data_IF_053069075397
#
_entry.id   IF_053069075397
#
_cell.length_a   1.000
_cell.length_b   1.000
_cell.length_c   1.000
_cell.angle_alpha   90.00
_cell.angle_beta   90.00
_cell.angle_gamma   90.00
#
_symmetry.space_group_name_H-M   'P 1'
#
loop_
_entity.id
_entity.type
_entity.pdbx_description
1 polymer ?
#
# COMPACT_ATOMS: atom_id res chain seq x y z
N UNK A 1 18.49 -0.56 -7.00
CA UNK A 1 17.34 -0.58 -7.38
C UNK A 1 16.82 -1.82 -6.74
N UNK A 2 15.66 -1.74 -5.94
CA UNK A 2 14.86 -2.46 -5.15
C UNK A 2 13.74 -3.30 -6.34
N UNK A 3 13.62 -4.50 -6.15
CA UNK A 3 12.56 -5.29 -6.71
C UNK A 3 12.05 -6.14 -5.90
N UNK A 4 10.69 -6.49 -6.22
CA UNK A 4 9.88 -7.27 -5.78
C UNK A 4 10.45 -9.26 -5.80
N UNK A 5 10.23 -10.28 -5.00
CA UNK A 5 10.68 -11.25 -5.40
C UNK A 5 9.57 -12.08 -6.33
N UNK A 6 10.30 -13.15 -6.30
CA UNK A 6 8.95 -13.47 -7.29
C UNK A 6 8.02 -13.75 -6.91
N UNK A 7 6.88 -13.37 -8.08
CA UNK A 7 5.35 -13.91 -7.75
C UNK A 7 5.42 -15.43 -7.34
N UNK A 8 4.39 -15.76 -6.62
CA UNK A 8 3.31 -15.24 -5.06
C UNK A 8 3.71 -15.20 -4.14
N UNK A 9 5.33 -15.27 -4.35
CA UNK A 9 5.71 -15.33 -2.67
C UNK A 9 5.98 -13.83 -1.90
N UNK A 10 4.60 -13.01 -1.08
CA UNK A 10 5.32 -11.99 -1.13
C UNK A 10 6.08 -12.17 0.51
N UNK A 11 6.30 -12.85 1.16
CA UNK A 11 6.66 -12.69 2.28
C UNK A 11 8.56 -13.18 1.92
N UNK A 12 8.90 -13.84 0.31
CA UNK A 12 10.48 -13.20 0.87
C UNK A 12 11.43 -12.26 0.52
N UNK A 13 12.57 -11.88 0.59
CA UNK A 13 13.11 -10.79 0.75
C UNK A 13 13.28 -10.11 -0.71
N UNK A 14 12.99 -8.90 -0.96
CA UNK A 14 13.50 -8.01 -1.70
C UNK A 14 14.85 -7.95 -2.52
N UNK A 15 14.88 -8.01 -3.88
CA UNK A 15 15.86 -8.17 -4.60
C UNK A 15 16.55 -7.17 -4.80
N UNK A 16 17.69 -6.91 -5.07
CA UNK A 16 17.99 -5.27 -4.80
C UNK A 16 20.03 -5.58 -6.12
N UNK A 17 19.90 -4.47 -6.93
CA UNK A 17 20.97 -4.65 -7.59
C UNK A 17 21.14 -3.16 -7.92
N UNK A 18 22.83 -2.55 -8.00
CA UNK A 18 23.25 -1.28 -8.12
C UNK A 18 22.95 -1.04 -9.62
N UNK A 19 22.29 0.76 -10.02
CA UNK A 19 22.21 0.67 -11.26
C UNK A 19 23.25 2.06 -11.56
N UNK A 20 23.54 2.42 -10.75
CA UNK A 20 24.80 3.23 -10.89
C UNK A 20 25.74 3.29 -9.72
N UNK A 21 27.01 3.57 -10.08
CA UNK A 21 27.73 4.26 -8.38
C UNK A 21 28.57 5.49 -9.23
N UNK A 22 28.46 6.49 -7.53
CA UNK A 22 29.49 7.58 -7.88
C UNK A 22 31.05 7.14 -7.19
N UNK A 23 32.19 6.93 -7.79
CA UNK A 23 33.44 6.50 -7.03
C UNK A 23 34.28 7.95 -6.86
N UNK A 24 35.20 8.26 -5.51
CA UNK A 24 36.19 9.35 -5.77
C UNK A 24 37.37 8.36 -5.54
N UNK A 25 38.39 8.88 -6.18
CA UNK A 25 39.73 8.13 -6.38
C UNK A 25 40.76 9.39 -5.68
N UNK A 26 42.01 8.94 -5.12
CA UNK A 26 42.68 9.87 -5.04
C UNK A 26 42.95 11.09 -6.04
N UNK A 27 43.11 12.38 -6.01
CA UNK A 27 43.54 13.56 -7.13
C UNK A 27 42.81 13.67 -8.20
N UNK A 28 42.25 12.62 -8.16
CA UNK A 28 40.76 12.77 -8.95
C UNK A 28 39.21 13.46 -8.84
N UNK A 29 38.19 13.57 -9.70
CA UNK A 29 36.66 14.26 -9.44
C UNK A 29 36.63 12.75 -9.31
N UNK A 30 34.92 12.76 -8.61
CA UNK A 30 34.41 11.64 -8.35
C UNK A 30 33.95 10.88 -10.43
N UNK A 31 34.02 9.77 -10.24
CA UNK A 31 33.83 9.12 -11.65
C UNK A 31 32.14 8.97 -11.31
N UNK A 32 31.64 8.72 -12.21
CA UNK A 32 30.30 7.98 -12.30
C UNK A 32 30.30 7.02 -13.41
N UNK A 33 29.48 5.62 -12.85
CA UNK A 33 30.06 4.71 -13.51
C UNK A 33 28.27 4.00 -13.88
N UNK A 34 27.57 3.63 -15.05
CA UNK A 34 26.35 2.71 -15.25
C UNK A 34 27.09 1.21 -14.54
N UNK A 35 25.89 0.66 -13.81
CA UNK A 35 26.52 -0.70 -13.12
C UNK A 35 24.99 -1.59 -13.92
N UNK A 36 24.30 -0.61 -15.15
CA UNK A 36 23.36 -1.66 -15.68
C UNK A 36 24.18 -2.45 -17.03
N UNK A 37 23.26 -4.06 -16.99
CA UNK A 37 23.64 -5.12 -18.34
C UNK A 37 24.77 -5.72 -17.08
N UNK A 38 25.30 -6.91 -18.15
CA UNK A 38 26.74 -8.15 -17.67
C UNK A 38 27.66 -8.15 -18.05
N UNK A 39 28.26 -6.72 -18.69
CA UNK A 39 29.62 -6.38 -18.71
C UNK A 39 30.53 -5.50 -18.07
N UNK A 40 30.37 -5.50 -16.96
CA UNK A 40 30.52 -4.79 -15.75
C UNK A 40 30.59 -3.17 -15.73
N UNK A 41 30.86 -2.46 -14.56
CA UNK A 41 30.64 -1.20 -14.94
C UNK A 41 31.80 -0.27 -15.75
N UNK A 42 30.74 0.75 -16.13
CA UNK A 42 31.18 1.45 -17.32
C UNK A 42 30.67 2.85 -16.87
N UNK A 43 31.27 4.03 -17.92
CA UNK A 43 31.38 5.08 -17.99
C UNK A 43 29.62 5.62 -18.05
N UNK A 44 28.76 6.36 -16.77
CA UNK A 44 27.81 6.80 -16.91
C UNK A 44 27.76 7.86 -16.37
N UNK A 45 26.22 8.55 -16.57
CA UNK A 45 26.00 10.22 -16.22
C UNK A 45 25.11 10.35 -15.16
N UNK A 46 25.03 11.24 -13.97
CA UNK A 46 23.96 11.92 -13.10
C UNK A 46 23.45 13.27 -13.70
N UNK A 47 22.40 13.96 -13.76
CA UNK A 47 22.16 15.41 -13.89
C UNK A 47 21.11 15.31 -13.34
N UNK A 48 21.35 16.48 -11.92
CA UNK A 48 20.29 17.05 -11.40
C UNK A 48 19.58 17.97 -11.96
N UNK A 49 18.62 17.58 -11.83
CA UNK A 49 17.67 18.57 -12.47
C UNK A 49 17.11 19.31 -11.60
N UNK A 50 16.46 18.89 -10.56
CA UNK A 50 15.85 19.65 -9.08
C UNK A 50 16.14 19.06 -8.42
N UNK A 51 15.41 19.97 -6.88
CA UNK A 51 15.82 19.24 -5.57
C UNK A 51 15.51 17.90 -5.55
N UNK A 52 13.98 17.62 -6.19
CA UNK A 52 13.25 16.83 -6.21
C UNK A 52 13.80 15.56 -7.36
N UNK A 53 14.66 15.72 -8.27
CA UNK A 53 14.34 15.23 -9.53
C UNK A 53 15.95 14.86 -10.32
N UNK A 54 16.14 13.75 -10.31
CA UNK A 54 17.65 13.85 -11.31
C UNK A 54 17.53 12.41 -11.93
N UNK A 55 18.28 12.53 -13.05
CA UNK A 55 18.38 11.23 -14.08
C UNK A 55 19.69 10.85 -14.59
N UNK A 56 19.59 9.75 -15.22
CA UNK A 56 20.73 9.12 -15.37
C UNK A 56 21.04 8.61 -16.97
N UNK A 57 22.12 8.90 -17.51
CA UNK A 57 22.16 8.68 -18.62
C UNK A 57 23.85 7.82 -18.97
N UNK A 58 23.39 6.46 -19.82
CA UNK A 58 24.30 5.65 -20.35
C UNK A 58 24.59 5.82 -21.70
N UNK A 59 26.02 6.04 -22.53
CA UNK A 59 26.32 6.06 -23.93
C UNK A 59 27.01 4.99 -24.50
N UNK A 60 27.10 4.07 -23.55
CA UNK A 60 27.77 2.70 -23.58
C UNK A 60 27.27 1.51 -23.62
N UNK A 61 25.66 1.77 -24.50
CA UNK A 61 24.64 0.94 -23.98
C UNK A 61 25.03 -0.54 -24.89
N UNK A 62 26.09 -0.60 -25.46
CA UNK A 62 26.62 -2.13 -25.88
C UNK A 62 27.10 -2.83 -24.74
N UNK A 63 27.14 -2.19 -23.69
CA UNK A 63 27.64 -3.19 -22.85
C UNK A 63 26.21 -3.65 -22.19
N UNK A 64 25.20 -3.06 -22.16
CA UNK A 64 24.06 -3.41 -21.82
C UNK A 64 23.16 -5.22 -22.96
N UNK A 65 23.91 -4.97 -23.81
CA UNK A 65 23.91 -5.94 -24.34
C UNK A 65 24.48 -7.37 -24.72
N UNK A 66 23.50 -8.74 -24.73
CA UNK A 66 23.73 -9.76 -24.68
C UNK A 66 24.50 -10.83 -26.24
N UNK A 67 25.13 -11.87 -25.89
CA UNK A 67 25.57 -12.17 -27.17
C UNK A 67 24.67 -12.91 -28.31
N UNK A 68 23.79 -13.14 -26.95
CA UNK A 68 22.48 -14.07 -27.54
C UNK A 68 20.97 -12.84 -28.13
N UNK A 69 21.44 -11.66 -28.04
CA UNK A 69 20.72 -10.38 -28.57
C UNK A 69 19.18 -10.70 -27.05
N UNK A 70 18.29 -9.66 -27.72
CA UNK A 70 17.41 -9.51 -27.26
C UNK A 70 16.44 -11.03 -26.96
N UNK A 71 16.47 -12.28 -27.25
CA UNK A 71 16.24 -13.19 -26.92
C UNK A 71 16.96 -13.77 -25.20
N UNK A 72 18.21 -13.42 -25.40
CA UNK A 72 18.88 -14.03 -24.42
C UNK A 72 18.69 -12.84 -22.84
N UNK A 73 18.82 -11.62 -23.63
CA UNK A 73 18.08 -10.73 -22.72
C UNK A 73 16.61 -10.75 -21.97
N UNK A 74 15.73 -11.26 -23.04
CA UNK A 74 14.32 -11.70 -22.24
C UNK A 74 14.31 -12.98 -21.35
N UNK A 75 15.02 -13.58 -21.65
CA UNK A 75 15.08 -14.54 -21.03
C UNK A 75 16.06 -14.97 -19.45
N UNK A 76 16.87 -13.97 -19.24
CA UNK A 76 17.73 -13.34 -18.30
C UNK A 76 17.25 -12.67 -17.44
N UNK A 77 16.24 -11.50 -17.99
CA UNK A 77 15.42 -11.02 -17.26
C UNK A 77 14.26 -11.80 -16.62
N UNK A 78 13.51 -12.91 -17.32
CA UNK A 78 12.75 -13.18 -17.16
C UNK A 78 13.10 -14.06 -15.69
N UNK A 79 13.87 -14.75 -15.68
CA UNK A 79 14.78 -15.91 -14.45
C UNK A 79 14.61 -14.20 -13.60
N UNK A 80 15.09 -13.57 -13.85
CA UNK A 80 15.64 -12.06 -12.76
C UNK A 80 14.50 -12.32 -11.99
N UNK A 81 13.17 -11.63 -12.61
CA UNK A 81 11.82 -11.21 -12.43
C UNK A 81 10.77 -12.61 -11.95
N UNK A 82 10.74 -13.25 -12.26
CA UNK A 82 9.36 -14.47 -12.26
C UNK A 82 10.77 -15.76 -11.91
N UNK A 83 11.73 -16.20 -12.02
CA UNK A 83 12.52 -17.47 -11.67
C UNK A 83 11.05 -18.55 -12.84
N UNK A 84 11.10 -18.62 -13.61
CA UNK A 84 10.23 -19.18 -14.39
C UNK A 84 10.17 -19.20 -15.81
N UNK A 85 10.17 -20.15 -16.70
CA UNK A 85 10.00 -20.00 -18.18
C UNK A 85 8.68 -18.93 -18.75
N UNK A 86 8.66 -19.08 -19.93
CA UNK A 86 7.42 -17.88 -20.20
C UNK A 86 6.26 -19.67 -20.55
N UNK A 87 6.93 -20.51 -21.05
CA UNK A 87 6.04 -21.67 -20.98
C UNK A 87 5.49 -22.36 -19.81
N UNK A 88 6.22 -22.13 -19.04
CA UNK A 88 5.65 -22.56 -17.03
C UNK A 88 4.62 -21.57 -16.60
N UNK A 89 4.44 -20.59 -17.30
CA UNK A 89 3.62 -19.49 -16.80
C UNK A 89 2.31 -19.86 -17.74
N UNK A 90 0.97 -20.25 -17.43
CA UNK A 90 -0.28 -20.88 -17.73
C UNK A 90 -1.13 -20.19 -18.47
N UNK A 91 -1.19 -18.69 -17.96
CA UNK A 91 -2.02 -17.70 -17.97
C UNK A 91 -1.37 -17.46 -19.56
N UNK A 92 -2.29 -16.92 -20.46
CA UNK A 92 -1.64 -16.32 -21.90
C UNK A 92 -1.65 -14.82 -21.52
N UNK A 93 -2.34 -14.44 -21.11
CA UNK A 93 -2.77 -12.52 -20.75
C UNK A 93 -1.92 -12.34 -19.79
N UNK A 94 -0.87 -13.16 -18.93
CA UNK A 94 0.07 -13.07 -18.17
C UNK A 94 1.27 -12.81 -18.80
N UNK A 95 1.83 -14.07 -20.11
CA UNK A 95 2.46 -13.65 -20.53
C UNK A 95 2.62 -12.07 -21.50
N UNK A 96 1.46 -12.07 -22.15
CA UNK A 96 1.15 -10.98 -22.53
C UNK A 96 1.77 -9.52 -21.84
N UNK A 97 1.29 -9.32 -20.48
CA UNK A 97 1.76 -8.38 -20.22
C UNK A 97 3.20 -8.36 -19.26
N UNK A 98 3.61 -9.87 -19.55
CA UNK A 98 5.29 -9.89 -18.78
C UNK A 98 6.22 -9.22 -20.34
N UNK A 99 5.70 -9.64 -21.65
CA UNK A 99 6.18 -9.08 -22.48
C UNK A 99 6.19 -7.79 -22.66
N UNK A 100 5.08 -7.13 -22.62
CA UNK A 100 4.92 -5.43 -22.71
C UNK A 100 5.69 -5.00 -21.92
N UNK A 101 5.84 -5.41 -20.40
CA UNK A 101 6.70 -5.05 -19.79
C UNK A 101 8.14 -4.74 -19.98
N UNK A 102 8.51 -5.98 -20.31
CA UNK A 102 10.11 -6.60 -20.85
C UNK A 102 10.18 -5.48 -21.70
N UNK A 103 9.55 -5.51 -22.94
CA UNK A 103 9.83 -4.34 -24.20
C UNK A 103 9.68 -2.74 -23.71
N UNK A 104 8.92 -2.44 -22.61
CA UNK A 104 8.69 -1.02 -22.25
C UNK A 104 9.86 -0.43 -21.86
N UNK A 105 10.22 -1.16 -20.58
CA UNK A 105 10.70 -1.52 -19.51
C UNK A 105 12.66 -0.89 -19.89
N UNK A 106 13.04 -1.87 -20.95
CA UNK A 106 14.23 -2.39 -21.99
C UNK A 106 14.11 -0.95 -22.71
N UNK A 107 13.41 -0.40 -23.10
CA UNK A 107 13.33 1.32 -23.94
C UNK A 107 14.37 1.86 -23.72
N UNK A 108 14.04 2.13 -22.02
CA UNK A 108 14.70 3.58 -20.78
C UNK A 108 16.19 2.95 -21.25
N UNK A 109 16.63 1.56 -21.50
CA UNK A 109 18.32 1.75 -21.51
C UNK A 109 19.05 1.97 -19.89
N UNK A 110 18.40 2.03 -19.04
CA UNK A 110 19.02 2.75 -18.04
C UNK A 110 19.23 4.50 -17.66
N UNK A 111 18.49 4.87 -19.12
CA UNK A 111 18.55 6.15 -19.30
C UNK A 111 16.99 6.91 -18.66
N UNK A 112 17.08 6.95 -17.18
CA UNK A 112 15.92 6.85 -16.22
C UNK A 112 15.87 8.66 -15.26
N UNK A 113 15.11 8.88 -15.58
CA UNK A 113 14.52 10.62 -14.50
C UNK A 113 13.97 9.58 -13.41
N UNK A 114 14.21 9.67 -12.50
CA UNK A 114 13.95 9.68 -10.98
C UNK A 114 12.98 10.83 -10.09
N UNK A 115 12.05 10.57 -9.83
CA UNK A 115 11.46 11.47 -8.72
C UNK A 115 11.33 11.23 -7.50
N UNK A 116 11.87 11.88 -6.11
CA UNK A 116 11.55 11.85 -4.56
C UNK A 116 10.51 11.14 -4.32
N UNK A 117 10.66 10.13 -3.34
CA UNK A 117 9.57 9.69 -2.42
C UNK A 117 9.70 9.61 -1.06
N UNK A 118 9.01 9.33 -0.28
CA UNK A 118 9.10 9.53 1.29
C UNK A 118 8.86 8.40 1.64
N UNK A 119 9.37 7.86 2.85
CA UNK A 119 9.03 6.90 3.74
C UNK A 119 7.53 7.83 4.71
N UNK A 120 6.39 7.22 4.81
CA UNK A 120 5.71 7.54 5.53
C UNK A 120 5.82 8.02 6.68
N UNK A 121 5.38 9.06 7.41
CA UNK A 121 5.93 9.42 8.76
C UNK A 121 5.03 7.97 10.04
N UNK A 122 5.44 7.69 11.32
CA UNK A 122 4.83 6.76 11.94
C UNK A 122 4.33 7.51 13.41
N UNK A 123 3.12 7.15 13.61
CA UNK A 123 2.37 7.64 14.97
C UNK A 123 2.26 6.43 15.93
N UNK A 124 2.30 6.94 17.25
CA UNK A 124 1.99 5.74 18.46
C UNK A 124 0.27 5.29 18.01
N UNK A 125 -0.69 6.26 17.61
CA UNK A 125 -1.76 5.40 17.15
C UNK A 125 -2.09 4.70 16.04
N UNK A 126 -0.96 4.89 14.84
CA UNK A 126 -1.38 4.05 13.50
C UNK A 126 -1.74 2.42 14.02
N UNK A 127 -3.04 1.94 13.20
CA UNK A 127 -3.15 0.72 13.11
C UNK A 127 -1.74 -0.55 13.41
N UNK A 128 -0.96 -0.69 12.58
CA UNK A 128 0.34 -0.97 12.24
C UNK A 128 1.44 -0.27 11.98
N UNK A 129 2.59 -0.51 12.06
CA UNK A 129 3.47 0.64 11.24
C UNK A 129 3.72 1.15 10.12
N UNK A 130 3.49 2.43 9.50
CA UNK A 130 3.55 2.82 8.00
C UNK A 130 4.85 2.02 7.23
N UNK A 131 4.63 1.97 6.74
CA UNK A 131 5.69 1.59 5.30
C UNK A 131 5.71 1.08 3.95
N UNK A 132 6.50 0.11 3.42
CA UNK A 132 6.67 -0.40 1.98
C UNK A 132 6.10 -2.19 2.72
N UNK A 133 5.33 -2.54 1.72
CA UNK A 133 4.43 -3.39 1.45
C UNK A 133 4.52 -4.04 -0.04
N UNK A 134 4.60 -5.48 0.01
CA UNK A 134 4.69 -6.30 -1.41
C UNK A 134 3.91 -7.15 -1.39
N UNK A 135 2.71 -6.65 -2.76
CA UNK A 135 1.13 -7.25 -2.72
C UNK A 135 1.15 -7.82 -4.23
N UNK A 136 0.12 -9.03 -4.13
CA UNK A 136 -0.25 -9.83 -4.95
C UNK A 136 -1.27 -8.49 -5.94
N UNK A 137 -1.04 -8.60 -7.13
CA UNK A 137 -1.79 -7.94 -8.33
C UNK A 137 -2.24 -9.04 -9.60
N UNK A 138 -2.91 -10.09 -9.18
CA UNK A 138 -3.74 -10.98 -9.90
C UNK A 138 -2.14 -11.29 -11.15
N UNK A 139 -2.90 -10.74 -12.51
CA UNK A 139 -1.60 -11.35 -13.83
C UNK A 139 -0.93 -10.12 -13.57
N UNK A 140 -0.76 -9.18 -12.87
CA UNK A 140 0.36 -8.25 -12.66
C UNK A 140 1.44 -8.73 -12.03
N UNK A 141 1.33 -9.17 -11.01
CA UNK A 141 2.47 -10.28 -10.29
C UNK A 141 2.16 -9.23 -9.18
N UNK A 142 3.81 -9.43 -8.48
CA UNK A 142 3.93 -8.70 -7.31
C UNK A 142 3.88 -7.13 -7.23
N UNK A 143 3.78 -6.39 -6.77
CA UNK A 143 3.47 -4.53 -7.08
C UNK A 143 4.01 -4.73 -5.63
N UNK A 144 4.70 -3.35 -5.25
CA UNK A 144 5.33 -2.31 -4.00
C UNK A 144 4.55 -1.60 -3.63
N UNK A 145 3.31 -1.52 -2.53
CA UNK A 145 2.55 -0.42 -2.15
C UNK A 145 3.10 0.13 -0.78
N UNK A 146 2.69 1.36 -0.55
CA UNK A 146 3.20 1.92 0.17
C UNK A 146 1.58 2.10 1.60
N UNK A 147 2.00 1.77 2.46
CA UNK A 147 0.97 2.03 3.50
C UNK A 147 1.48 3.13 4.66
N UNK A 148 0.70 4.20 4.48
CA UNK A 148 0.20 5.19 5.05
C UNK A 148 -1.00 6.01 5.66
N UNK A 149 -0.68 6.49 6.82
CA UNK A 149 -1.89 6.97 7.82
C UNK A 149 -2.30 8.52 7.62
N UNK A 150 -3.96 8.82 7.50
CA UNK A 150 -4.17 9.94 7.59
C UNK A 150 -5.20 10.12 8.74
N UNK A 151 -4.94 10.42 9.39
CA UNK A 151 -5.85 10.50 10.80
C UNK A 151 -6.97 9.08 11.21
N UNK A 152 -8.33 8.61 10.52
CA UNK A 152 -8.99 7.84 10.78
C UNK A 152 -8.84 7.25 9.32
N UNK A 153 -8.19 7.37 8.38
CA UNK A 153 -7.78 6.67 7.12
C UNK A 153 -6.35 6.05 6.85
N UNK A 154 -6.76 5.18 6.58
CA UNK A 154 -5.23 4.32 5.90
C UNK A 154 -5.32 4.89 4.22
N UNK A 155 -3.62 4.84 3.80
CA UNK A 155 -3.70 4.71 2.52
C UNK A 155 -3.17 3.77 2.03
N UNK A 156 -3.21 2.91 0.48
CA UNK A 156 -2.36 2.36 -0.04
C UNK A 156 -2.02 2.59 -0.94
N UNK A 157 -0.83 3.30 -1.35
CA UNK A 157 -0.15 4.07 -2.53
C UNK A 157 0.84 3.09 -3.30
N UNK A 158 0.52 3.20 -5.08
CA UNK A 158 1.28 2.18 -5.93
C UNK A 158 3.34 3.06 -5.82
N UNK A 159 3.92 1.90 -5.41
CA UNK A 159 5.28 2.73 -5.35
C UNK A 159 5.66 2.25 -6.69
N UNK A 160 5.31 0.58 -7.39
CA UNK A 160 5.23 0.07 -9.03
C UNK A 160 4.04 -0.13 -9.06
N UNK A 161 3.76 -0.06 -9.97
CA UNK A 161 1.88 -0.25 -10.60
C UNK A 161 2.15 -0.93 -11.75
N UNK A 162 0.84 -0.77 -12.88
CA UNK A 162 0.80 -1.63 -14.20
C UNK A 162 -0.22 -0.15 -14.87
N UNK A 163 -0.48 -1.54 -16.31
CA UNK A 163 -1.42 -0.08 -16.88
C UNK A 163 -2.54 -0.38 -16.56
N UNK A 164 -3.19 -1.01 -15.54
CA UNK A 164 -4.36 -0.58 -15.11
C UNK A 164 -4.41 0.41 -14.04
N UNK A 165 -3.87 0.14 -13.14
CA UNK A 165 -3.53 0.98 -12.04
C UNK A 165 -1.88 1.61 -12.06
N UNK A 166 -1.78 2.23 -12.53
CA UNK A 166 0.07 2.91 -12.43
C UNK A 166 0.40 3.42 -11.16
N UNK A 167 1.54 3.51 -11.07
CA UNK A 167 2.93 3.98 -10.15
C UNK A 167 2.28 5.16 -9.62
N UNK A 168 1.92 5.45 -8.08
CA UNK A 168 2.07 6.82 -8.13
C UNK A 168 0.32 6.50 -7.40
N UNK A 169 -0.48 6.35 -8.11
CA UNK A 169 -1.99 6.11 -7.68
C UNK A 169 -2.36 5.55 -6.55
N UNK A 170 -3.59 6.28 -5.98
CA UNK A 170 -4.20 5.12 -4.68
C UNK A 170 -4.62 3.99 -5.10
N UNK A 171 -4.27 2.66 -4.70
CA UNK A 171 -4.82 1.60 -5.28
C UNK A 171 -5.88 0.84 -3.80
N UNK A 172 -5.74 0.97 -2.43
CA UNK A 172 -6.65 0.86 -1.29
C UNK A 172 -7.04 2.17 -0.41
N UNK A 173 -8.25 2.44 -0.21
CA UNK A 173 -8.16 3.39 1.29
C UNK A 173 -8.89 2.47 2.20
N UNK A 174 -8.83 2.62 3.50
CA UNK A 174 -9.13 1.87 4.47
C UNK A 174 -9.46 2.98 5.56
N UNK A 175 -10.87 2.61 5.77
CA UNK A 175 -11.72 3.56 6.71
C UNK A 175 -11.78 2.64 8.06
N UNK A 176 -10.64 3.98 9.01
CA UNK A 176 -10.38 2.55 10.27
C UNK A 176 -11.81 3.12 11.53
N UNK A 177 -12.48 3.99 11.05
CA UNK A 177 -14.19 4.20 12.31
C UNK A 177 -14.98 3.08 11.65
N UNK A 178 -15.05 2.31 10.57
CA UNK A 178 -15.83 1.46 10.21
C UNK A 178 -14.89 -0.40 10.32
N UNK A 179 -15.16 -0.57 11.26
CA UNK A 179 -14.70 -2.14 11.35
C UNK A 179 -15.23 -2.91 11.29
N UNK A 180 -15.02 -4.33 10.78
CA UNK A 180 -16.25 -5.09 10.46
C UNK A 180 -15.77 -6.61 10.89
N UNK A 181 -16.83 -7.19 11.80
CA UNK A 181 -17.35 -8.28 12.63
C UNK A 181 -17.42 -9.15 10.88
N UNK A 182 -16.17 -10.16 10.84
CA UNK A 182 -16.54 -10.91 10.35
C UNK A 182 -16.94 -12.04 10.83
N UNK A 183 -17.59 -12.78 10.39
CA UNK A 183 -18.47 -14.26 10.61
C UNK A 183 -17.50 -15.09 11.20
N UNK A 184 -18.05 -16.50 11.81
CA UNK A 184 -17.04 -17.75 12.12
C UNK A 184 -16.64 -18.47 10.74
N UNK A 185 -15.67 -19.02 10.74
CA UNK A 185 -15.03 -19.36 9.75
C UNK A 185 -16.16 -20.31 8.96
N UNK A 186 -16.98 -21.38 9.34
CA UNK A 186 -18.12 -21.60 8.20
C UNK A 186 -18.84 -20.65 7.89
N UNK A 187 -19.58 -19.64 8.30
CA UNK A 187 -20.14 -18.54 7.75
C UNK A 187 -19.14 -17.76 6.57
N UNK A 188 -18.09 -17.26 6.98
CA UNK A 188 -16.89 -16.89 6.22
C UNK A 188 -16.57 -17.44 5.07
N UNK A 189 -17.28 -18.74 4.49
CA UNK A 189 -16.97 -19.09 3.55
C UNK A 189 -18.66 -18.82 2.57
N UNK A 190 -19.14 -18.47 2.99
CA UNK A 190 -20.50 -18.05 2.09
C UNK A 190 -19.60 -16.36 1.72
N UNK A 191 -19.41 -16.42 0.16
CA UNK A 191 -19.39 -15.17 -0.29
C UNK A 191 -20.09 -14.41 -0.40
N UNK A 192 -21.96 -14.46 -0.61
CA UNK A 192 -22.93 -13.83 -0.59
C UNK A 192 -23.16 -13.47 1.18
N UNK A 193 -22.63 -13.65 2.32
CA UNK A 193 -22.58 -12.92 3.61
C UNK A 193 -21.81 -11.70 3.86
N UNK A 194 -20.60 -12.35 2.98
CA UNK A 194 -19.57 -11.54 3.31
C UNK A 194 -19.81 -10.27 2.38
N UNK A 195 -20.42 -9.94 1.41
CA UNK A 195 -20.92 -8.70 0.55
C UNK A 195 -22.09 -8.67 1.01
N UNK A 196 -22.77 -9.01 1.74
CA UNK A 196 -23.93 -8.38 2.64
C UNK A 196 -24.01 -7.40 3.34
N UNK A 197 -22.44 -7.92 3.91
CA UNK A 197 -21.81 -7.00 5.60
C UNK A 197 -21.49 -5.31 4.78
N UNK A 198 -20.27 -5.95 3.66
CA UNK A 198 -19.83 -4.53 2.98
C UNK A 198 -20.59 -4.39 2.35
N UNK A 199 -21.51 -4.04 2.01
CA UNK A 199 -22.09 -3.58 1.32
C UNK A 199 -23.43 -2.61 2.37
N UNK A 200 -23.63 -3.18 3.44
CA UNK A 200 -24.43 -2.72 4.43
C UNK A 200 -23.67 -1.55 4.92
N UNK A 201 -22.05 -1.71 5.00
CA UNK A 201 -21.32 -0.56 5.92
C UNK A 201 -21.40 0.22 4.57
N UNK A 202 -20.67 -0.02 3.43
CA UNK A 202 -20.90 1.15 2.02
C UNK A 202 -21.73 2.36 2.51
N UNK A 203 -22.98 1.67 2.16
CA UNK A 203 -24.58 2.47 2.86
C UNK A 203 -23.84 3.24 3.79
N UNK A 204 -24.07 3.20 4.86
CA UNK A 204 -23.59 3.25 6.12
C UNK A 204 -22.55 4.60 5.68
N UNK A 205 -21.31 4.47 5.85
CA UNK A 205 -20.47 5.44 4.96
C UNK A 205 -20.89 5.97 4.06
N UNK A 206 -21.92 6.18 3.30
CA UNK A 206 -21.99 6.98 2.06
C UNK A 206 -23.03 7.99 2.70
N UNK A 207 -24.08 7.56 4.01
CA UNK A 207 -25.09 8.09 4.80
C UNK A 207 -24.23 9.15 5.69
N UNK A 208 -23.17 8.67 6.10
CA UNK A 208 -22.54 9.79 7.37
C UNK A 208 -21.88 10.20 6.45
N UNK A 209 -21.22 10.31 4.98
CA UNK A 209 -20.57 11.48 4.11
C UNK A 209 -21.62 12.43 3.57
N UNK A 210 -22.70 12.12 3.35
CA UNK A 210 -23.93 13.32 2.67
C UNK A 210 -24.16 13.81 4.07
N UNK A 211 -24.63 13.35 5.62
CA UNK A 211 -24.79 14.09 6.82
C UNK A 211 -23.76 14.91 6.78
N UNK A 212 -22.32 14.86 6.86
CA UNK A 212 -21.13 15.75 6.95
C UNK A 212 -21.17 16.77 5.72
N UNK A 213 -21.60 16.59 4.59
CA UNK A 213 -22.22 17.68 3.64
C UNK A 213 -22.89 18.18 4.43
N UNK A 214 -23.79 17.55 4.34
CA UNK A 214 -25.04 19.15 4.45
C UNK A 214 -25.07 19.89 5.64
N UNK A 215 -24.26 18.80 6.83
CA UNK A 215 -23.69 20.06 8.28
C UNK A 215 -23.07 20.86 8.03
N UNK A 216 -22.72 22.15 7.54
CA UNK A 216 -21.66 23.00 7.53
C UNK A 216 -22.35 23.86 9.29
N UNK A 217 -21.29 24.51 9.60
CA UNK A 217 -21.25 25.05 11.13
C UNK A 217 -22.02 25.79 11.82
N UNK A 218 -23.18 25.38 12.11
CA UNK A 218 -24.31 26.02 12.96
C UNK A 218 -23.80 25.02 13.99
N UNK A 219 -22.80 25.56 15.36
CA UNK A 219 -23.51 25.69 16.67
C UNK A 219 -22.01 26.16 16.88
N UNK A 220 -21.86 27.49 17.16
CA UNK A 220 -21.01 28.15 17.98
C UNK A 220 -21.36 29.37 18.40
N UNK A 221 -22.71 29.94 18.60
CA UNK A 221 -23.17 31.18 19.20
C UNK A 221 -24.21 30.85 19.79
N UNK A 222 -24.12 30.62 20.92
CA UNK A 222 -25.60 29.87 21.82
C UNK A 222 -25.33 30.18 22.85
N UNK A 223 -24.70 31.17 24.03
CA UNK A 223 -25.17 31.03 25.08
C UNK A 223 -24.34 32.47 25.72
N UNK A 224 -25.38 34.07 25.49
CA UNK A 224 -25.10 34.84 26.21
C UNK A 224 -25.12 35.12 28.05
N UNK A 225 -23.82 35.85 28.16
CA UNK A 225 -23.30 36.33 29.55
C UNK A 225 -24.73 36.45 30.64
N UNK A 226 -24.45 35.91 31.60
CA UNK A 226 -24.81 36.48 32.89
C UNK A 226 -23.55 35.96 33.60
N UNK A 227 -22.80 36.72 34.69
CA UNK A 227 -21.84 36.73 35.19
C UNK A 227 -22.99 37.54 37.10
N UNK A 228 -23.18 37.08 38.34
CA UNK A 228 -21.24 37.17 38.70
C UNK A 228 -21.28 36.54 40.10
N UNK A 229 -19.97 36.42 40.53
CA UNK A 229 -19.57 36.19 41.69
C UNK A 229 -19.53 34.97 42.93
N UNK A 230 -18.19 34.43 43.52
CA UNK A 230 -18.22 33.61 44.12
C UNK A 230 -18.15 33.29 45.69
N UNK A 231 -18.26 32.43 46.46
CA UNK A 231 -18.21 32.24 47.69
C UNK A 231 -18.07 30.74 47.98
N UNK A 232 -16.69 30.48 48.94
CA UNK A 232 -16.47 29.93 49.98
C UNK A 232 -17.06 28.20 49.92
N UNK A 233 -16.03 27.59 50.69
CA UNK A 233 -16.15 25.68 50.40
C UNK A 233 -17.10 26.01 52.12
N UNK A 234 -17.60 24.41 52.16
CA UNK A 234 -18.42 24.38 53.23
C UNK A 234 -17.42 22.29 53.25
N UNK A 235 -17.15 22.39 54.84
CA UNK A 235 -16.50 20.89 55.25
C UNK A 235 -17.67 19.88 55.45
N UNK A 236 -16.90 18.50 55.31
CA UNK A 236 -17.43 17.31 55.50
C UNK A 236 -18.30 16.72 56.64
N UNK A 237 -19.18 16.06 56.43
CA UNK A 237 -19.49 14.79 57.15
C UNK A 237 -20.89 13.70 56.11
N UNK A 238 -19.94 12.86 56.05
CA UNK A 238 -21.63 11.46 55.55
C UNK A 238 -22.26 10.87 56.73
N UNK A 239 -23.70 10.80 56.40
CA UNK A 239 -23.60 8.80 56.12
C UNK A 239 -24.65 8.66 55.29
N UNK A 240 -24.66 7.66 54.64
CA UNK A 240 -25.32 6.92 53.71
C UNK A 240 -26.46 5.97 54.59
N UNK A 241 -27.86 5.18 53.60
CA UNK A 241 -27.42 4.72 52.48
C UNK A 241 -29.36 4.79 51.69
N UNK A 242 -29.34 3.96 50.45
CA UNK A 242 -30.94 4.02 50.29
C UNK A 242 -30.56 3.91 48.04
N UNK A 243 -30.22 2.83 47.95
CA UNK A 243 -30.90 2.01 46.50
C UNK A 243 -31.32 2.73 45.23
N UNK A 244 -30.93 1.98 44.47
CA UNK A 244 -32.01 1.91 43.09
C UNK A 244 -31.55 3.13 42.14
N UNK A 245 -30.18 1.93 41.04
CA UNK A 245 -29.94 2.64 39.87
C UNK A 245 -29.52 1.38 38.70
N UNK A 246 -29.78 0.99 37.74
CA UNK A 246 -30.09 -0.17 36.85
C UNK A 246 -28.54 -0.19 36.29
N UNK A 247 -27.94 -1.47 36.60
CA UNK A 247 -26.68 -1.73 35.83
C UNK A 247 -26.94 -1.46 34.48
N UNK A 248 -26.72 -0.89 33.81
CA UNK A 248 -26.27 -0.56 31.91
C UNK A 248 -25.38 -1.38 32.08
N UNK A 249 -25.43 -2.18 31.54
CA UNK A 249 -24.69 -3.55 31.16
C UNK A 249 -23.43 -3.08 29.98
N UNK A 250 -22.17 -2.76 30.68
CA UNK A 250 -21.07 -2.27 29.79
C UNK A 250 -20.84 -3.30 29.10
N UNK A 251 -20.46 -3.54 27.91
CA UNK A 251 -19.83 -4.20 27.20
C UNK A 251 -18.57 -4.55 27.53
N UNK A 252 -18.38 -6.19 27.66
CA UNK A 252 -17.24 -6.45 27.94
C UNK A 252 -16.07 -6.10 26.72
N UNK A 253 -14.41 -5.42 27.27
CA UNK A 253 -13.80 -5.07 26.49
C UNK A 253 -13.06 -6.56 25.41
N UNK A 254 -13.54 -6.36 24.39
CA UNK A 254 -12.77 -6.99 23.16
C UNK A 254 -11.72 -7.91 23.45
N UNK A 255 -11.21 -9.24 23.39
CA UNK A 255 -10.48 -10.10 24.10
C UNK A 255 -9.00 -9.40 23.01
N UNK A 256 -8.34 -8.91 23.93
CA UNK A 256 -6.39 -7.86 23.41
C UNK A 256 -6.32 -8.55 23.14
N UNK A 257 -5.92 -9.18 21.99
CA UNK A 257 -4.80 -10.08 21.26
C UNK A 257 -5.10 -11.69 21.03
N UNK A 258 -6.06 -11.93 21.00
CA UNK A 258 -6.52 -13.68 20.43
C UNK A 258 -7.43 -13.05 18.73
N UNK A 259 -6.43 -13.25 18.28
CA UNK A 259 -7.00 -13.21 16.33
C UNK A 259 -7.85 -14.03 16.42
N UNK A 260 -8.91 -13.57 15.66
CA UNK A 260 -10.15 -15.33 15.43
C UNK A 260 -9.86 -15.90 13.89
N UNK A 261 -10.28 -17.44 13.63
CA UNK A 261 -9.91 -17.71 12.50
C UNK A 261 -10.43 -16.65 11.26
N UNK A 262 -9.75 -17.33 10.39
CA UNK A 262 -9.41 -16.47 8.78
C UNK A 262 -9.41 -17.81 7.86
N UNK A 263 -10.63 -17.88 6.79
CA UNK A 263 -10.56 -18.13 5.80
C UNK A 263 -11.34 -17.42 4.37
N UNK A 264 -10.32 -17.78 3.24
CA UNK A 264 -11.90 -16.75 2.13
C UNK A 264 -12.59 -17.68 1.90
N UNK A 265 -13.63 -16.11 1.41
CA UNK A 265 -14.67 -17.39 1.07
C UNK A 265 -15.34 -18.08 -0.14
N UNK A 266 -15.54 -18.89 -0.60
CA UNK A 266 -15.61 -19.98 -1.96
C UNK A 266 -16.06 -19.08 -2.89
N UNK A 267 -14.95 -19.28 -4.02
CA UNK A 267 -14.93 -18.43 -5.16
C UNK A 267 -14.32 -17.48 -5.35
N UNK A 268 -13.58 -16.80 -4.23
CA UNK A 268 -12.71 -15.62 -3.82
C UNK A 268 -11.16 -16.21 -4.40
N UNK A 269 -10.53 -15.98 -5.43
CA UNK A 269 -9.15 -16.53 -5.58
C UNK A 269 -8.13 -15.77 -5.28
N UNK A 270 -7.21 -16.60 -4.58
CA UNK A 270 -5.50 -15.82 -4.33
C UNK A 270 -4.60 -16.43 -5.17
N UNK A 271 -3.40 -15.38 -5.33
CA UNK A 271 -2.44 -16.23 -5.78
C UNK A 271 -1.91 -16.86 -4.78
N UNK A 272 -1.35 -16.34 -3.45
CA UNK A 272 -0.87 -16.82 -2.75
C UNK A 272 -1.96 -17.77 -2.05
N UNK A 273 -1.64 -19.57 -1.90
CA UNK A 273 -2.26 -19.96 -0.55
C UNK A 273 -1.93 -20.27 0.47
N UNK A 274 -0.61 -19.72 0.34
CA UNK A 274 -0.01 -19.60 2.06
C UNK A 274 -0.08 -18.26 3.10
N UNK A 275 -1.65 -17.64 2.80
CA UNK A 275 -1.89 -16.73 3.51
C UNK A 275 -2.07 -17.26 4.92
N UNK A 276 -1.82 -16.61 6.37
CA UNK A 276 -2.30 -16.26 7.47
C UNK A 276 -4.06 -16.95 7.75
N UNK A 277 -4.02 -17.66 8.48
CA UNK A 277 -5.48 -18.39 8.92
C UNK A 277 -6.30 -17.71 9.92
N UNK A 278 -5.11 -16.83 10.59
CA UNK A 278 -5.83 -15.85 11.96
C UNK A 278 -5.76 -14.55 11.45
N UNK A 279 -6.77 -13.71 11.63
CA UNK A 279 -6.98 -12.47 11.39
C UNK A 279 -7.05 -11.85 12.92
N UNK A 280 -6.85 -10.45 12.94
CA UNK A 280 -6.81 -9.74 14.34
C UNK A 280 -7.95 -8.37 14.08
N UNK A 281 -8.10 -8.04 12.72
CA UNK A 281 -8.70 -6.68 13.13
C UNK A 281 -9.32 -6.87 11.12
N UNK A 282 -10.63 -6.19 11.16
CA UNK A 282 -10.98 -5.97 9.84
C UNK A 282 -11.67 -4.87 9.64
N UNK A 283 -11.35 -4.02 8.30
CA UNK A 283 -12.34 -2.87 8.21
C UNK A 283 -13.03 -2.31 6.81
N UNK A 284 -13.68 -1.84 6.65
CA UNK A 284 -13.92 -1.42 5.21
C UNK A 284 -12.98 -0.43 4.25
N UNK A 285 -13.25 -0.51 3.39
CA UNK A 285 -12.15 -0.43 2.62
C UNK A 285 -12.40 -0.13 1.13
N UNK A 286 -12.30 0.66 0.16
CA UNK A 286 -12.41 0.72 -1.15
C UNK A 286 -11.14 0.70 -1.72
N UNK A 287 -11.13 -0.36 -3.02
CA UNK A 287 -9.81 -0.19 -3.80
C UNK A 287 -9.96 0.28 -5.16
N UNK A 288 -9.04 0.86 -6.06
CA UNK A 288 -9.26 1.56 -7.12
C UNK A 288 -9.10 0.59 -8.16
N UNK A 289 -9.91 0.48 -9.22
CA UNK A 289 -9.69 -0.90 -10.41
C UNK A 289 -9.73 1.04 -11.56
N UNK A 290 -9.16 -0.14 -12.78
CA UNK A 290 -9.84 0.77 -13.98
C UNK A 290 -9.46 -0.34 -15.43
N UNK A 291 -9.84 0.07 -16.25
CA UNK A 291 -9.40 -1.06 -17.77
C UNK A 291 -7.65 -0.11 -17.87
N UNK A 292 -7.54 -0.98 -18.86
CA UNK A 292 -6.28 -0.84 -19.42
C UNK A 292 -5.87 0.22 -19.91
N UNK A 293 -4.72 1.23 -19.73
CA UNK A 293 -4.44 2.36 -19.83
C UNK A 293 -5.13 3.45 -19.07
N UNK A 294 -5.10 2.62 -17.72
CA UNK A 294 -5.75 3.55 -16.66
C UNK A 294 -7.01 3.93 -17.19
N UNK A 295 -7.97 3.58 -17.86
CA UNK A 295 -9.45 4.00 -18.41
C UNK A 295 -10.50 3.63 -17.37
N UNK A 296 -11.18 5.11 -17.36
CA UNK A 296 -12.34 4.85 -16.40
C UNK A 296 -12.36 4.51 -14.56
N UNK A 297 -11.30 4.97 -14.12
CA UNK A 297 -10.99 4.54 -12.52
C UNK A 297 -12.20 3.94 -12.08
N UNK A 298 -12.57 3.67 -11.19
CA UNK A 298 -13.63 3.41 -10.14
C UNK A 298 -13.42 3.31 -8.57
N UNK A 299 -14.10 3.39 -7.38
CA UNK A 299 -13.51 2.78 -6.31
C UNK A 299 -14.42 1.72 -6.20
N UNK A 300 -14.14 0.64 -6.06
CA UNK A 300 -14.95 -0.79 -5.51
C UNK A 300 -14.79 -1.36 -4.13
N UNK A 301 -15.96 -1.65 -3.27
CA UNK A 301 -15.67 -1.61 -1.87
C UNK A 301 -14.88 -3.45 -1.83
N UNK A 302 -14.33 -2.64 -0.83
CA UNK A 302 -13.59 -4.08 -0.54
C UNK A 302 -13.35 -4.27 1.56
N UNK A 303 -12.54 -5.39 1.67
CA UNK A 303 -12.53 -5.49 3.15
C UNK A 303 -10.89 -5.52 3.58
N UNK A 304 -10.90 -4.59 4.02
CA UNK A 304 -8.87 -4.88 4.44
C UNK A 304 -8.88 -5.98 6.00
N UNK A 305 -8.22 -6.82 6.11
CA UNK A 305 -7.57 -8.02 6.71
C UNK A 305 -6.49 -7.35 7.33
N UNK A 306 -6.42 -7.72 8.39
CA UNK A 306 -4.78 -7.38 9.24
C UNK A 306 -4.73 -8.78 9.93
N UNK A 307 -3.67 -9.25 9.26
CA UNK A 307 -3.00 -10.83 10.18
C UNK A 307 -2.89 -10.92 11.17
N UNK A 308 -1.49 -9.73 10.79
CA UNK A 308 -0.15 -9.29 11.90
C UNK A 308 0.26 -7.71 12.21
N UNK A 309 1.87 -7.56 12.55
CA UNK A 309 2.22 -6.31 12.45
C UNK A 309 2.82 -6.25 10.68
N UNK A 310 3.03 -7.12 10.26
CA UNK A 310 3.47 -7.16 8.66
C UNK A 310 3.41 -7.83 7.75
N UNK A 311 1.82 -8.23 7.90
CA UNK A 311 1.03 -8.84 7.10
C UNK A 311 -0.31 -8.33 6.73
N UNK A 312 -1.26 -8.30 6.46
CA UNK A 312 -2.36 -7.82 6.13
C UNK A 312 -3.18 -8.18 4.40
N UNK A 313 -4.12 -8.31 3.80
CA UNK A 313 -5.14 -8.60 2.78
C UNK A 313 -5.99 -7.75 2.43
N UNK A 314 -6.34 -7.43 1.21
CA UNK A 314 -7.29 -6.89 0.70
C UNK A 314 -8.80 -7.91 0.02
N UNK A 315 -9.57 -7.85 0.45
CA UNK A 315 -10.68 -8.52 -0.55
C UNK A 315 -11.24 -7.37 -1.61
N UNK A 316 -11.31 -7.83 -2.67
CA UNK A 316 -11.84 -6.79 -3.70
C UNK A 316 -13.00 -7.76 -4.00
N UNK A 317 -14.32 -7.00 -3.83
CA UNK A 317 -15.17 -7.96 -4.16
C UNK A 317 -16.38 -8.25 -4.62
N UNK A 318 -15.56 -7.46 -6.16
CA UNK A 318 -16.85 -6.97 -7.07
C UNK A 318 -15.93 -7.84 -8.35
N UNK A 319 -14.22 -8.31 -8.01
CA UNK A 319 -13.36 -9.12 -8.61
C UNK A 319 -13.54 -10.21 -8.03
N UNK A 320 -14.21 -10.79 -7.00
CA UNK A 320 -13.73 -11.86 -5.94
C UNK A 320 -12.26 -12.71 -6.39
N UNK A 321 -11.31 -11.36 -5.25
CA UNK A 321 -9.80 -11.61 -5.72
C UNK A 321 -9.67 -11.03 -4.44
N UNK A 322 -8.71 -11.97 -4.31
CA UNK A 322 -8.31 -11.46 -3.00
C UNK A 322 -6.20 -11.12 -3.14
N UNK A 323 -6.03 -10.09 -2.58
CA UNK A 323 -4.60 -9.22 -2.69
C UNK A 323 -4.07 -9.83 -1.00
N UNK A 324 -2.88 -10.39 -0.81
CA UNK A 324 -1.92 -9.98 0.21
C UNK A 324 -1.15 -9.60 0.30
N UNK A 325 -0.46 -8.87 1.36
CA UNK A 325 0.29 -7.52 1.28
C UNK A 325 1.62 -8.27 2.42
N UNK A 326 2.65 -8.00 2.46
CA UNK A 326 3.74 -8.43 3.30
C UNK A 326 4.93 -7.31 3.68
N UNK A 327 5.39 -6.78 4.72
CA UNK A 327 6.23 -5.99 5.04
C UNK A 327 7.45 -5.87 4.25
N UNK A 328 7.90 -4.42 3.59
CA UNK A 328 9.46 -4.81 3.30
C UNK A 328 10.22 -4.83 4.34
N UNK A 329 10.51 -5.72 4.83
CA UNK A 329 12.07 -5.60 5.56
C UNK A 329 13.46 -4.67 5.58
N UNK A 330 13.81 -4.74 4.60
CA UNK A 330 14.83 -3.82 3.70
C UNK A 330 14.72 -2.25 4.05
N UNK A 331 16.04 -2.01 5.68
CA UNK A 331 16.79 -1.04 6.08
C UNK A 331 16.35 -0.10 4.65
N UNK A 332 15.81 1.58 4.76
CA UNK A 332 15.77 2.43 3.50
C UNK A 332 16.94 3.70 4.57
N UNK A 333 17.40 4.11 3.71
CA UNK A 333 18.58 5.20 3.97
C UNK A 333 18.22 6.76 3.58
N UNK A 334 18.28 8.14 4.04
CA UNK A 334 18.09 9.18 3.95
C UNK A 334 16.47 9.20 3.25
N UNK A 335 15.23 8.38 3.51
CA UNK A 335 14.46 8.23 3.38
C UNK A 335 13.18 8.84 3.99
N UNK A 336 12.74 9.52 4.85
CA UNK A 336 12.10 10.22 5.70
C UNK A 336 11.63 11.22 4.93
N UNK A 337 10.43 11.45 5.30
CA UNK A 337 10.18 12.87 5.08
C UNK A 337 10.32 14.05 6.24
N UNK A 338 10.98 15.33 5.63
CA UNK A 338 11.30 16.36 6.36
C UNK A 338 9.91 16.88 7.25
N UNK A 339 8.89 17.02 6.81
CA UNK A 339 7.82 16.68 7.60
C UNK A 339 6.49 16.19 7.19
N UNK A 340 5.14 15.88 7.53
CA UNK A 340 3.88 15.07 7.40
C UNK A 340 3.49 15.99 6.10
N UNK A 341 3.54 17.81 6.01
CA UNK A 341 2.85 17.97 4.65
C UNK A 341 4.24 17.86 3.48
N UNK A 342 5.05 17.40 3.69
CA UNK A 342 6.29 17.49 2.66
C UNK A 342 6.10 15.75 1.74
N UNK A 343 5.24 15.19 2.96
CA UNK A 343 4.96 13.73 2.30
C UNK A 343 3.72 13.47 1.51
N UNK A 344 2.95 14.26 2.21
CA UNK A 344 1.31 14.39 1.44
C UNK A 344 1.31 15.72 0.17
N UNK A 345 2.76 16.52 0.63
CA UNK A 345 3.00 17.19 -1.32
C UNK A 345 3.80 16.11 -2.23
N UNK A 346 4.21 15.23 -1.63
CA UNK A 346 4.96 14.31 -2.44
C UNK A 346 4.20 13.03 -3.01
N UNK A 347 3.03 12.57 -2.33
CA UNK A 347 1.68 11.96 -2.72
C UNK A 347 1.20 12.22 -3.76
N UNK A 348 0.65 14.04 -3.93
CA UNK A 348 0.04 14.60 -5.11
C UNK A 348 1.00 14.61 -6.09
N UNK A 349 2.55 14.61 -5.59
CA UNK A 349 2.86 15.03 -7.02
C UNK A 349 3.55 13.57 -7.97
N UNK A 350 3.47 12.33 -7.35
CA UNK A 350 3.64 11.19 -7.70
C UNK A 350 2.44 10.75 -8.15
N UNK A 351 1.30 11.11 -7.75
CA UNK A 351 0.06 10.80 -8.56
C UNK A 351 -0.37 11.52 -9.72
N UNK A 352 -0.11 12.73 -9.68
CA UNK A 352 -0.30 13.95 -10.94
C UNK A 352 -0.02 13.53 -11.81
N UNK A 353 1.73 12.85 -11.85
CA UNK A 353 2.48 12.00 -12.68
C UNK A 353 2.27 11.28 -13.75
N UNK A 354 0.55 10.20 -13.25
CA UNK A 354 0.47 9.51 -14.05
C UNK A 354 -1.02 9.27 -14.07
N UNK A 355 -1.42 10.97 -13.69
CA UNK A 355 -2.95 10.84 -13.81
C UNK A 355 -3.66 10.60 -14.99
#
# INVERSE_FOLDING_TARGET
MYLPPHDPHVDDPMRFKPLFRIHLMERKSATVECMYGHRGPHNGHVQIVKKDEFSTKCNQTDHHRMSGGRQEEFRTWLREEWGRTLEDIFHEHMQELILMKFIYTSQYDNCLTYRRIYLPPSRPDDLIRPGLFKGTYGSHGLEIVMLSFHGKRARGTKITGDPNIPAGQQTVEIDLRHRIQLPDAESLRDFNELSRIVLEVREQVRQEQEQEQEGGPEDAEGLGRQSPQPCEEPPAEGPAPGDGGAAAAAEPPAQSGQGQPFVLPVGVSSRNEDYPRTCRMCFYGTGLIAGHGFTSPERTPGVFVLFDEDRFGFIWLELKSFSLYSRVQAAFRNADAPSPQAFEEMLKNIQSLTS
#
